data_IF_440361298097
#
_entry.id   IF_440361298097
#
_cell.length_a   1.000
_cell.length_b   1.000
_cell.length_c   1.000
_cell.angle_alpha   90.00
_cell.angle_beta   90.00
_cell.angle_gamma   90.00
#
_symmetry.space_group_name_H-M   'P 1'
#
loop_
_entity.id
_entity.type
_entity.pdbx_description
1 polymer ?
#
# COMPACT_ATOMS: atom_id res chain seq x y z
N UNK A 1 0.02 -14.38 9.35
CA UNK A 1 -1.05 -14.43 7.45
C UNK A 1 -0.50 -16.25 7.22
N UNK A 2 0.77 -16.20 7.95
CA UNK A 2 1.39 -17.55 7.36
C UNK A 2 0.18 -19.05 7.71
N UNK A 3 -0.30 -18.75 8.87
CA UNK A 3 -1.27 -19.86 9.03
C UNK A 3 -2.25 -20.09 8.24
N UNK A 4 -3.12 -19.09 7.64
CA UNK A 4 -4.16 -18.85 6.73
C UNK A 4 -3.72 -19.64 5.43
N UNK A 5 -2.10 -19.67 4.84
CA UNK A 5 -1.57 -20.27 3.32
C UNK A 5 -1.93 -21.82 3.94
N UNK A 6 -1.61 -22.24 5.21
CA UNK A 6 -1.07 -23.74 5.35
C UNK A 6 -2.20 -24.20 5.82
N UNK A 7 -3.33 -23.43 6.52
CA UNK A 7 -4.45 -24.26 6.82
C UNK A 7 -5.45 -24.01 6.54
N UNK A 8 -5.88 -23.21 5.43
CA UNK A 8 -7.29 -22.68 4.69
C UNK A 8 -6.67 -22.76 3.73
N UNK A 9 -5.41 -22.12 2.65
CA UNK A 9 -5.72 -22.47 1.30
C UNK A 9 -4.84 -23.70 0.91
N UNK A 10 -4.36 -24.36 1.76
CA UNK A 10 -3.29 -26.06 1.56
C UNK A 10 -2.49 -25.66 0.76
N UNK A 11 -1.50 -24.76 0.89
CA UNK A 11 -0.11 -24.34 0.50
C UNK A 11 0.99 -25.31 1.23
N UNK A 12 0.69 -26.34 1.65
CA UNK A 12 1.42 -27.33 1.91
C UNK A 12 1.55 -28.30 1.71
N UNK A 13 2.77 -29.42 1.38
CA UNK A 13 2.53 -30.86 0.96
C UNK A 13 2.55 -31.54 1.70
N UNK A 14 2.73 -31.06 3.16
CA UNK A 14 2.75 -32.15 4.16
C UNK A 14 1.22 -31.89 4.69
N UNK A 15 0.63 -30.60 4.73
CA UNK A 15 -1.06 -31.08 5.46
C UNK A 15 -1.75 -31.52 4.28
N UNK A 16 -1.69 -31.17 2.88
CA UNK A 16 -1.88 -31.54 1.76
C UNK A 16 -2.68 -30.62 1.28
N UNK A 17 -3.72 -30.86 0.15
CA UNK A 17 -4.97 -29.69 -0.24
C UNK A 17 -6.01 -30.12 0.15
N UNK A 18 -6.02 -29.41 2.12
CA UNK A 18 -7.14 -29.66 2.86
C UNK A 18 -7.13 -28.29 3.27
N UNK A 19 -8.32 -27.77 3.56
CA UNK A 19 -8.97 -26.75 3.59
C UNK A 19 -9.71 -26.94 5.63
N UNK A 20 -9.03 -25.81 6.14
CA UNK A 20 -9.69 -25.85 7.95
C UNK A 20 -10.25 -24.45 8.20
N UNK A 21 -11.22 -23.92 7.27
CA UNK A 21 -11.73 -22.48 7.58
C UNK A 21 -12.10 -22.03 9.21
N UNK A 22 -11.55 -21.24 9.83
CA UNK A 22 -12.25 -20.55 10.92
C UNK A 22 -13.76 -20.72 10.94
N UNK A 23 -14.41 -20.77 11.84
CA UNK A 23 -15.81 -20.56 11.63
C UNK A 23 -16.08 -19.33 12.34
N UNK A 24 -16.55 -18.68 12.36
CA UNK A 24 -16.92 -17.16 13.18
C UNK A 24 -18.55 -17.16 13.77
N UNK A 25 -18.92 -18.46 13.94
CA UNK A 25 -19.19 -18.98 15.02
C UNK A 25 -18.44 -18.62 16.23
N UNK A 26 -18.62 -17.75 17.17
CA UNK A 26 -18.09 -17.43 18.68
C UNK A 26 -18.18 -18.33 19.49
N UNK A 27 -18.98 -19.98 19.40
CA UNK A 27 -19.67 -20.78 20.41
C UNK A 27 -18.04 -22.03 19.95
N UNK A 28 -17.70 -22.16 18.54
CA UNK A 28 -17.06 -23.32 18.25
C UNK A 28 -15.22 -22.72 18.16
N UNK A 29 -14.90 -22.70 19.23
CA UNK A 29 -13.40 -22.10 19.34
C UNK A 29 -12.37 -23.73 19.18
N UNK A 30 -12.96 -24.76 19.08
CA UNK A 30 -12.00 -25.72 18.80
C UNK A 30 -11.48 -26.14 17.44
N UNK A 31 -10.38 -26.01 17.14
CA UNK A 31 -9.90 -26.80 15.77
C UNK A 31 -10.26 -27.63 15.40
N UNK A 32 -10.92 -27.91 13.90
CA UNK A 32 -11.51 -28.66 13.32
C UNK A 32 -10.54 -29.88 12.97
N UNK A 33 -9.34 -30.11 13.53
CA UNK A 33 -8.40 -30.90 12.96
C UNK A 33 -7.74 -31.42 14.65
N UNK A 34 -7.35 -32.73 14.27
CA UNK A 34 -6.48 -33.43 15.45
C UNK A 34 -5.04 -32.98 16.02
N UNK A 35 -4.67 -33.00 17.19
CA UNK A 35 -3.56 -32.86 18.00
C UNK A 35 -2.59 -32.78 16.75
N UNK A 36 -2.29 -34.16 16.12
CA UNK A 36 -1.12 -34.44 15.52
C UNK A 36 -1.28 -33.40 14.27
N UNK A 37 -2.44 -33.20 13.74
CA UNK A 37 -2.31 -32.58 12.20
C UNK A 37 -1.79 -31.06 12.80
N UNK A 38 -2.22 -30.53 14.02
CA UNK A 38 -1.90 -29.19 14.75
C UNK A 38 -0.34 -28.88 14.80
N UNK A 39 0.35 -30.17 14.99
CA UNK A 39 2.02 -29.84 15.55
C UNK A 39 2.35 -29.83 14.12
N UNK A 40 1.89 -30.47 12.76
CA UNK A 40 2.51 -30.58 11.85
C UNK A 40 2.42 -28.92 11.16
N UNK A 41 0.99 -28.32 11.20
CA UNK A 41 1.18 -27.21 10.60
C UNK A 41 1.52 -26.36 11.51
N UNK A 42 1.90 -26.61 12.76
CA UNK A 42 2.97 -25.14 13.33
C UNK A 42 4.13 -26.06 12.81
N UNK A 43 5.20 -26.88 12.55
CA UNK A 43 6.11 -26.81 11.99
C UNK A 43 6.35 -26.63 10.89
N UNK A 44 5.24 -26.57 10.08
CA UNK A 44 5.50 -26.36 8.64
C UNK A 44 5.34 -24.72 8.48
N UNK A 45 4.66 -23.85 9.41
CA UNK A 45 4.37 -22.15 9.42
C UNK A 45 6.38 -22.10 9.85
N UNK A 46 6.43 -22.60 11.30
CA UNK A 46 8.28 -22.30 11.57
C UNK A 46 9.00 -22.37 10.29
N UNK A 47 8.93 -23.49 9.53
CA UNK A 47 9.69 -23.66 8.15
C UNK A 47 9.50 -22.13 7.44
N UNK A 48 8.34 -22.04 6.77
CA UNK A 48 7.90 -20.80 6.13
C UNK A 48 8.57 -19.56 6.69
N UNK A 49 8.07 -19.24 7.97
CA UNK A 49 8.89 -18.02 8.49
C UNK A 49 10.73 -17.97 8.44
N UNK A 50 10.97 -19.08 8.84
CA UNK A 50 12.36 -19.32 8.72
C UNK A 50 13.31 -19.32 7.19
N UNK A 51 12.36 -19.43 6.30
CA UNK A 51 12.93 -19.65 4.81
C UNK A 51 12.58 -18.26 4.22
N UNK A 52 11.20 -17.41 4.92
CA UNK A 52 10.97 -15.64 4.39
C UNK A 52 11.96 -14.77 5.23
N UNK A 53 12.49 -15.18 6.60
CA UNK A 53 13.67 -14.97 6.89
C UNK A 53 14.81 -14.46 6.38
N UNK A 54 15.23 -15.76 6.20
CA UNK A 54 16.69 -16.19 5.91
C UNK A 54 16.69 -15.50 4.48
N UNK A 55 15.64 -15.07 3.39
CA UNK A 55 15.45 -14.40 2.10
C UNK A 55 15.60 -12.96 2.86
N UNK A 56 14.79 -12.34 3.14
CA UNK A 56 14.58 -11.21 3.52
C UNK A 56 15.81 -10.96 4.49
N UNK A 57 16.47 -11.19 5.18
CA UNK A 57 18.54 -10.84 5.77
C UNK A 57 19.07 -10.96 4.44
N UNK A 58 18.76 -11.90 3.83
CA UNK A 58 20.13 -12.06 2.41
C UNK A 58 19.70 -10.53 1.66
N UNK A 59 18.16 -10.72 1.03
CA UNK A 59 18.14 -9.32 0.36
C UNK A 59 18.61 -7.72 0.89
N UNK A 60 18.42 -7.65 2.38
CA UNK A 60 19.14 -6.69 3.19
C UNK A 60 20.40 -6.69 2.89
N UNK A 61 21.12 -7.59 3.02
CA UNK A 61 22.51 -7.61 2.91
C UNK A 61 22.84 -7.09 1.44
N UNK A 62 22.78 -7.85 1.09
CA UNK A 62 22.88 -7.36 -0.23
C UNK A 62 22.73 -5.69 -1.02
N UNK A 63 21.56 -5.21 -0.59
CA UNK A 63 21.37 -3.90 -0.64
C UNK A 63 21.72 -3.00 0.23
N UNK A 64 22.91 -3.33 1.35
CA UNK A 64 22.82 -2.53 2.71
C UNK A 64 23.17 -1.38 2.43
N UNK A 65 24.06 -0.93 1.30
CA UNK A 65 24.55 0.29 1.18
C UNK A 65 23.61 1.56 0.46
N UNK A 66 22.48 0.92 -0.16
CA UNK A 66 21.52 2.20 -0.52
C UNK A 66 20.10 1.91 0.53
N UNK A 67 19.86 0.84 1.78
CA UNK A 67 19.29 1.04 2.54
C UNK A 67 19.70 1.70 3.99
N UNK A 68 20.97 1.36 4.29
CA UNK A 68 21.48 2.68 4.56
C UNK A 68 21.54 3.76 4.33
N UNK A 69 21.98 4.18 3.28
CA UNK A 69 21.30 5.43 2.69
C UNK A 69 19.91 6.09 2.92
N UNK A 70 18.93 5.66 3.09
CA UNK A 70 17.42 5.53 2.82
C UNK A 70 17.75 5.95 4.29
N UNK A 71 18.64 5.01 5.63
CA UNK A 71 18.11 5.51 6.49
C UNK A 71 18.62 6.52 7.23
N UNK A 72 19.92 7.32 6.74
CA UNK A 72 20.03 8.56 6.82
C UNK A 72 19.50 9.41 6.48
N UNK A 73 18.70 9.38 5.41
CA UNK A 73 17.66 10.62 4.70
C UNK A 73 16.55 10.86 5.76
N UNK A 74 15.91 9.59 6.05
CA UNK A 74 14.98 9.39 7.16
C UNK A 74 15.10 10.15 8.25
N UNK A 75 16.45 10.19 9.14
CA UNK A 75 16.22 10.47 9.97
C UNK A 75 16.16 12.46 10.05
N UNK A 76 16.71 12.87 8.60
CA UNK A 76 16.46 14.41 8.48
C UNK A 76 15.23 14.62 8.09
N UNK A 77 14.51 14.17 7.13
CA UNK A 77 12.94 14.37 6.56
C UNK A 77 12.57 13.07 6.16
N UNK A 78 10.80 13.30 6.10
CA UNK A 78 9.79 12.34 5.55
C UNK A 78 10.15 11.87 4.24
N UNK A 79 10.26 10.67 3.90
CA UNK A 79 10.72 10.17 2.42
C UNK A 79 9.61 10.00 1.53
N UNK A 80 9.84 10.95 0.49
CA UNK A 80 8.77 10.41 -0.64
C UNK A 80 9.28 9.71 -1.44
N UNK A 81 8.39 8.82 -2.46
CA UNK A 81 8.33 8.47 -3.66
C UNK A 81 9.86 8.63 -4.85
N UNK A 82 9.82 10.02 -4.81
CA UNK A 82 10.35 10.95 -5.72
C UNK A 82 12.08 10.69 -4.99
N UNK A 83 12.31 10.76 -3.84
CA UNK A 83 13.35 10.98 -2.99
C UNK A 83 14.31 8.70 -2.71
N UNK A 84 13.33 8.02 -2.78
CA UNK A 84 13.29 6.78 -3.29
C UNK A 84 13.99 5.93 -4.59
N UNK A 85 13.61 6.84 -5.30
CA UNK A 85 13.66 6.86 -7.02
C UNK A 85 15.44 7.25 -7.15
N UNK A 86 15.70 8.43 -6.59
CA UNK A 86 16.91 9.34 -6.75
C UNK A 86 18.23 8.22 -6.13
N UNK A 87 17.87 7.04 -4.89
CA UNK A 87 18.59 6.81 -4.24
C UNK A 87 18.61 5.20 -4.94
N UNK A 88 17.64 4.74 -5.26
CA UNK A 88 17.44 3.24 -5.74
C UNK A 88 17.69 3.13 -7.25
N UNK A 89 17.52 4.37 -7.65
CA UNK A 89 16.85 4.40 -9.48
C UNK A 89 15.56 3.85 -9.83
N UNK A 90 15.06 3.68 -10.93
CA UNK A 90 13.61 4.00 -11.62
C UNK A 90 13.43 2.02 -11.06
N UNK A 91 12.09 1.95 -10.86
CA UNK A 91 11.81 0.59 -9.91
C UNK A 91 11.42 -0.48 -11.46
N UNK A 92 12.12 -1.57 -11.07
CA UNK A 92 12.15 -2.49 -12.16
C UNK A 92 11.09 -3.32 -12.54
N UNK A 93 10.08 -3.50 -11.34
CA UNK A 93 8.70 -3.95 -11.91
C UNK A 93 7.59 -3.25 -12.41
N UNK A 94 7.31 -2.70 -13.66
CA UNK A 94 6.14 -1.53 -13.93
C UNK A 94 4.69 -2.38 -13.44
N UNK A 95 4.01 -1.74 -12.42
CA UNK A 95 2.57 -1.85 -12.52
C UNK A 95 1.52 -1.79 -13.45
N UNK A 96 0.98 -2.60 -14.22
CA UNK A 96 0.10 -2.04 -15.44
C UNK A 96 -1.16 -1.31 -15.08
N UNK A 97 -1.37 -1.02 -13.14
CA UNK A 97 -2.24 -0.10 -12.91
C UNK A 97 -1.92 1.32 -12.09
N UNK A 98 -2.02 1.93 -12.07
CA UNK A 98 -1.90 3.24 -11.24
C UNK A 98 -2.24 2.77 -9.97
N UNK A 99 -0.79 3.18 -9.28
CA UNK A 99 -0.57 2.60 -7.56
C UNK A 99 -1.63 3.40 -7.06
N UNK A 100 -2.51 3.03 -5.95
CA UNK A 100 -2.82 4.19 -5.10
C UNK A 100 -2.58 5.73 -4.70
N UNK A 101 -0.96 5.28 -4.79
CA UNK A 101 0.05 6.96 -4.53
C UNK A 101 -0.12 7.28 -5.93
N UNK A 102 0.29 7.00 -7.16
CA UNK A 102 0.06 7.53 -8.29
C UNK A 102 -1.24 8.65 -8.79
N UNK A 103 -2.53 8.27 -8.25
CA UNK A 103 -3.77 8.24 -7.97
C UNK A 103 -3.44 9.49 -6.82
N UNK A 104 -2.90 9.21 -6.26
CA UNK A 104 -3.56 10.61 -5.15
C UNK A 104 -2.09 11.55 -5.58
N UNK A 105 -1.50 11.44 -6.22
CA UNK A 105 -0.73 12.58 -6.99
C UNK A 105 -1.00 13.09 -7.75
N UNK A 106 -2.08 12.71 -8.62
CA UNK A 106 -2.36 13.06 -9.87
C UNK A 106 -3.86 13.85 -9.32
N UNK A 107 -4.75 13.30 -8.49
CA UNK A 107 -5.60 14.25 -7.38
C UNK A 107 -5.13 15.89 -7.29
N UNK A 108 -4.06 15.85 -6.66
CA UNK A 108 -3.34 17.33 -6.02
C UNK A 108 -2.90 18.14 -7.64
N UNK A 109 -2.67 17.26 -8.19
CA UNK A 109 -1.83 18.04 -9.73
C UNK A 109 -3.02 18.52 -10.07
N UNK A 110 -4.32 18.21 -10.32
CA UNK A 110 -5.57 18.16 -11.14
C UNK A 110 -6.47 19.18 -9.97
N UNK A 111 -6.30 19.48 -9.25
CA UNK A 111 -6.31 20.48 -8.06
C UNK A 111 -6.07 21.75 -8.06
N UNK A 112 -5.00 22.06 -8.34
CA UNK A 112 -4.13 22.72 -8.64
C UNK A 112 -4.22 23.57 -9.98
N UNK A 113 -4.28 22.36 -11.14
CA UNK A 113 -4.77 23.12 -12.49
C UNK A 113 -6.15 23.83 -12.28
N UNK A 114 -6.85 23.61 -11.44
CA UNK A 114 -7.99 23.69 -11.49
C UNK A 114 -8.19 25.21 -10.99
N UNK A 115 -7.59 25.27 -9.71
CA UNK A 115 -7.52 27.21 -9.34
C UNK A 115 -6.53 27.71 -10.19
N UNK A 116 -5.44 27.48 -11.02
CA UNK A 116 -5.22 27.60 -11.93
C UNK A 116 -6.21 28.58 -13.15
N UNK A 117 -6.96 27.64 -13.72
CA UNK A 117 -8.20 27.91 -14.58
C UNK A 117 -9.18 28.60 -13.70
N UNK A 118 -9.00 28.39 -12.63
CA UNK A 118 -10.36 29.27 -12.39
C UNK A 118 -9.50 30.54 -11.86
N UNK A 119 -8.39 31.06 -11.15
CA UNK A 119 -7.95 32.59 -11.16
C UNK A 119 -7.55 32.83 -12.60
N UNK A 120 -7.35 32.23 -13.65
CA UNK A 120 -7.05 32.67 -15.03
C UNK A 120 -8.56 33.01 -15.69
N UNK A 121 -9.55 32.25 -15.02
CA UNK A 121 -11.09 32.62 -15.78
C UNK A 121 -11.97 33.39 -15.23
N UNK A 122 -11.65 34.08 -13.81
CA UNK A 122 -11.63 35.57 -12.95
C UNK A 122 -11.12 36.39 -13.36
N UNK A 123 -9.76 36.27 -13.70
CA UNK A 123 -9.01 37.21 -14.36
C UNK A 123 -9.40 37.49 -15.67
N UNK A 124 -9.98 37.28 -16.90
CA UNK A 124 -10.69 37.27 -17.80
C UNK A 124 -11.98 37.77 -17.47
N UNK A 125 -13.02 37.84 -16.75
CA UNK A 125 -14.37 38.16 -16.55
C UNK A 125 -14.08 39.62 -16.28
N UNK A 126 -13.29 39.76 -15.48
CA UNK A 126 -12.78 41.56 -14.63
C UNK A 126 -12.86 42.65 -15.72
N UNK A 127 -12.73 41.79 -17.11
CA UNK A 127 -12.16 42.72 -17.91
C UNK A 127 -13.18 43.04 -19.10
N UNK A 128 -14.69 42.88 -18.71
CA UNK A 128 -15.82 43.09 -19.60
C UNK A 128 -17.16 43.51 -19.15
N UNK A 129 -17.12 43.28 -18.06
CA UNK A 129 -18.29 44.04 -17.35
C UNK A 129 -18.57 45.48 -16.87
N UNK A 130 -18.48 46.26 -17.77
CA UNK A 130 -19.02 47.87 -17.32
C UNK A 130 -20.46 47.67 -17.57
N UNK A 131 -21.02 47.80 -16.50
CA UNK A 131 -22.17 48.10 -16.06
C UNK A 131 -23.60 47.77 -15.17
N UNK A 132 -23.05 48.21 -14.03
CA UNK A 132 -23.88 47.61 -12.44
C UNK A 132 -25.11 48.65 -12.56
N UNK A 133 -25.87 48.52 -12.85
CA UNK A 133 -26.91 49.27 -12.03
C UNK A 133 -27.73 48.24 -10.82
N UNK A 134 -28.13 49.00 -9.91
CA UNK A 134 -28.83 48.23 -8.28
C UNK A 134 -30.48 48.71 -8.53
N UNK A 135 -30.91 47.45 -8.62
CA UNK A 135 -32.24 47.53 -8.10
C UNK A 135 -32.65 46.58 -6.70
N UNK A 136 -33.50 47.21 -6.34
CA UNK A 136 -33.76 47.07 -4.97
C UNK A 136 -34.74 46.02 -4.31
N UNK A 137 -34.34 45.23 -3.43
CA UNK A 137 -35.36 43.78 -3.02
C UNK A 137 -36.53 44.63 -2.68
N UNK A 138 -37.60 43.51 -3.04
CA UNK A 138 -39.47 43.65 -2.12
C UNK A 138 -39.11 42.29 -1.65
N UNK A 139 -39.75 42.57 -0.19
CA UNK A 139 -40.11 42.59 1.09
C UNK A 139 -40.46 40.56 1.15
#
# INVERSE_FOLDING_TARGET
MIYAQVAVYGFSEKVGLLSFPQRDDAFEMTKPYSSKTSAVIDNEVREWVAKAYDRTVKLIEEHKEPVAMIAELSLEKVLHQDDLVRVLGERPFKTSEPTNYDRFKQWFQDGDKKNREVTESECVEIGRSSTFKPEVMPT
#
